data_IF_906730393771
#
_entry.id   IF_906730393771
#
_cell.length_a   1.000
_cell.length_b   1.000
_cell.length_c   1.000
_cell.angle_alpha   90.00
_cell.angle_beta   90.00
_cell.angle_gamma   90.00
#
_symmetry.space_group_name_H-M   'P 1'
#
loop_
_entity.id
_entity.type
_entity.pdbx_description
1 polymer ?
#
# COMPACT_ATOMS: atom_id res chain seq x y z
N UNK A 1 -2.21 -6.36 0.27
CA UNK A 1 -3.23 -4.98 0.86
C UNK A 1 -4.21 -4.32 -0.37
N UNK A 2 -3.79 -4.78 -1.55
CA UNK A 2 -4.22 -3.65 -2.41
C UNK A 2 -4.69 -4.42 -3.37
N UNK A 3 -5.22 -5.77 -3.56
CA UNK A 3 -5.58 -6.99 -4.40
C UNK A 3 -7.17 -7.07 -3.93
N UNK A 4 -7.80 -7.04 -3.32
CA UNK A 4 -9.06 -7.08 -2.80
C UNK A 4 -9.64 -5.44 -2.73
N UNK A 5 -11.36 -5.38 -2.76
CA UNK A 5 -12.22 -3.86 -2.66
C UNK A 5 -12.00 -4.14 -1.63
N UNK A 6 -11.77 -4.36 -0.10
CA UNK A 6 -11.91 -4.47 1.25
C UNK A 6 -10.55 -3.92 1.30
N UNK A 7 -10.02 -3.99 1.29
CA UNK A 7 -8.52 -3.06 1.24
C UNK A 7 -8.23 -2.21 0.56
N UNK A 8 -8.81 -1.90 -0.83
CA UNK A 8 -8.91 -0.87 -1.41
C UNK A 8 -10.05 0.53 -0.52
N UNK A 9 -11.19 0.00 0.06
CA UNK A 9 -12.14 1.33 0.86
C UNK A 9 -11.44 1.59 2.13
N UNK A 10 -10.56 0.98 3.08
CA UNK A 10 -9.43 1.40 3.85
C UNK A 10 -8.50 2.50 3.26
N UNK A 11 -8.20 2.54 2.29
CA UNK A 11 -7.47 3.93 1.70
C UNK A 11 -8.06 4.54 1.48
N UNK A 12 -9.46 5.04 1.67
CA UNK A 12 -10.50 6.06 0.77
C UNK A 12 -9.98 7.17 1.75
N UNK A 13 -10.19 7.03 3.30
CA UNK A 13 -10.16 8.25 4.51
C UNK A 13 -8.78 8.45 4.65
N UNK A 14 -7.49 7.85 5.01
CA UNK A 14 -6.63 7.63 5.08
C UNK A 14 -5.39 8.15 3.72
N UNK A 15 -5.37 8.16 2.50
CA UNK A 15 -4.26 8.63 1.76
C UNK A 15 -5.17 10.08 0.73
N UNK A 16 -4.54 10.90 1.30
CA UNK A 16 -4.89 12.47 0.66
C UNK A 16 -4.09 12.32 -0.71
N UNK A 17 -4.55 12.71 -1.83
CA UNK A 17 -3.46 12.40 -3.06
C UNK A 17 -4.00 11.03 -3.46
N UNK A 18 -2.64 11.59 -4.53
CA UNK A 18 -2.20 9.92 -5.32
C UNK A 18 -1.28 9.61 -4.80
N UNK A 19 -0.96 7.86 -4.89
CA UNK A 19 0.26 7.44 -4.30
C UNK A 19 0.67 6.40 -5.32
N UNK A 20 1.40 6.50 -5.83
CA UNK A 20 1.99 4.85 -6.41
C UNK A 20 2.05 3.66 -5.27
N UNK A 21 1.73 2.87 -6.08
CA UNK A 21 1.37 0.99 -5.60
C UNK A 21 2.73 0.33 -6.81
N UNK A 22 2.89 -1.12 -6.08
CA UNK A 22 3.54 -2.01 -6.58
C UNK A 22 3.37 -2.29 -7.40
N UNK A 23 2.33 -1.56 -9.08
CA UNK A 23 2.12 -2.63 -9.52
C UNK A 23 2.40 -1.54 -11.04
N UNK A 24 3.19 -2.02 -12.20
CA UNK A 24 2.99 -1.93 -13.34
C UNK A 24 2.70 -2.59 -14.54
N UNK A 25 2.08 -2.11 -15.54
CA UNK A 25 2.29 -3.20 -17.03
C UNK A 25 3.31 -2.94 -17.46
N UNK A 26 3.18 -4.83 -17.83
CA UNK A 26 4.34 -5.11 -18.68
C UNK A 26 3.88 -6.89 -19.34
N UNK A 27 4.39 -6.83 -20.39
CA UNK A 27 3.83 -8.02 -21.47
C UNK A 27 1.96 -8.23 -21.01
N UNK A 28 1.98 -6.86 -21.77
CA UNK A 28 0.34 -6.25 -21.80
C UNK A 28 -1.09 -6.73 -21.18
N UNK A 29 0.14 -6.89 -19.68
CA UNK A 29 -0.89 -7.19 -18.25
C UNK A 29 -0.23 -6.21 -17.39
N UNK A 30 -1.25 -5.99 -16.22
CA UNK A 30 -0.80 -5.52 -15.04
C UNK A 30 -0.30 -6.47 -14.43
N UNK A 31 1.01 -6.43 -13.96
CA UNK A 31 1.65 -7.37 -12.57
C UNK A 31 2.42 -6.76 -11.31
N UNK A 32 2.29 -7.24 -10.31
CA UNK A 32 2.34 -6.40 -8.91
C UNK A 32 3.75 -7.02 -8.73
N UNK A 33 4.59 -6.67 -8.24
CA UNK A 33 5.69 -6.69 -7.73
C UNK A 33 6.32 -8.10 -7.52
N UNK A 34 5.21 -9.07 -6.80
CA UNK A 34 5.32 -10.35 -6.62
C UNK A 34 5.04 -11.20 -7.65
N UNK A 35 4.43 -10.86 -9.01
CA UNK A 35 4.37 -11.23 -10.25
C UNK A 35 2.86 -11.87 -10.61
N UNK A 36 1.64 -11.86 -9.31
CA UNK A 36 0.21 -11.63 -9.41
C UNK A 36 -0.19 -10.59 -10.56
N UNK A 37 -1.32 -11.10 -11.01
CA UNK A 37 -2.10 -10.12 -12.04
C UNK A 37 -3.19 -9.39 -11.50
N UNK A 38 -3.14 -8.36 -11.48
CA UNK A 38 -3.81 -7.48 -10.98
C UNK A 38 -5.64 -7.17 -12.01
N UNK A 39 -6.33 -7.42 -11.04
CA UNK A 39 -8.04 -7.58 -11.79
C UNK A 39 -8.51 -6.54 -12.59
N UNK A 40 -7.70 -5.23 -12.25
CA UNK A 40 -8.66 -3.73 -12.36
C UNK A 40 -7.25 -2.68 -12.50
N UNK A 41 -7.37 -2.27 -13.19
CA UNK A 41 -6.61 -0.76 -13.44
C UNK A 41 -7.32 0.07 -14.40
N UNK A 42 -8.12 1.22 -13.82
CA UNK A 42 -8.86 2.17 -14.72
C UNK A 42 -7.52 2.80 -15.90
N UNK A 43 -8.00 3.15 -16.92
CA UNK A 43 -6.60 3.63 -17.83
C UNK A 43 -7.08 5.01 -18.16
N UNK A 44 -6.52 5.57 -18.03
CA UNK A 44 -6.46 7.44 -18.25
C UNK A 44 -5.11 7.89 -19.05
N UNK A 45 -4.07 7.46 -18.91
CA UNK A 45 -2.83 8.07 -19.40
C UNK A 45 -2.14 7.18 -20.57
N UNK A 46 -3.12 5.91 -20.85
CA UNK A 46 -1.74 4.55 -21.28
C UNK A 46 -0.42 4.41 -21.09
N UNK A 47 -0.26 4.59 -19.94
CA UNK A 47 0.93 4.43 -19.07
C UNK A 47 1.53 3.30 -18.53
N UNK A 48 2.82 2.98 -17.97
CA UNK A 48 2.93 1.69 -17.56
C UNK A 48 2.98 1.84 -16.03
N UNK A 49 2.80 2.85 -15.11
CA UNK A 49 2.94 2.95 -13.69
C UNK A 49 1.78 3.08 -13.29
N UNK A 50 1.08 2.51 -12.49
CA UNK A 50 -0.24 2.39 -11.64
C UNK A 50 -0.04 3.55 -10.16
N UNK A 51 -1.35 4.06 -9.96
CA UNK A 51 -1.46 4.97 -8.91
C UNK A 51 -2.60 4.73 -8.48
N UNK A 52 -2.59 4.77 -6.46
CA UNK A 52 -4.07 4.45 -6.28
C UNK A 52 -4.59 6.22 -5.91
N UNK A 53 -5.87 6.40 -6.45
CA UNK A 53 -6.32 7.81 -6.45
C UNK A 53 -8.16 7.48 -6.14
N UNK A 54 -8.72 8.03 -4.98
CA UNK A 54 -9.80 8.07 -4.57
C UNK A 54 -10.69 6.45 -4.60
N UNK A 55 -9.82 5.34 -4.01
CA UNK A 55 -9.80 4.41 -3.70
C UNK A 55 -9.32 3.38 -4.54
N UNK A 56 -9.54 3.90 -5.96
CA UNK A 56 -8.99 3.02 -7.60
C UNK A 56 -7.68 3.01 -8.09
N UNK A 57 -7.72 1.99 -8.58
CA UNK A 57 -6.19 1.97 -9.40
C UNK A 57 -6.35 2.93 -10.92
N UNK A 58 -5.37 3.71 -10.94
CA UNK A 58 -5.62 4.35 -12.26
C UNK A 58 -3.84 3.83 -13.03
N UNK A 59 -3.99 3.79 -13.87
CA UNK A 59 -2.59 4.20 -14.85
C UNK A 59 -1.82 5.40 -14.44
N UNK A 60 -0.93 5.68 -14.15
CA UNK A 60 -0.56 7.44 -13.74
C UNK A 60 0.90 7.16 -14.85
N UNK A 61 1.56 8.52 -15.08
CA UNK A 61 2.39 9.09 -15.56
C UNK A 61 3.63 8.65 -14.77
N UNK A 62 4.45 7.81 -15.19
CA UNK A 62 5.43 7.11 -14.24
C UNK A 62 6.77 8.60 -14.15
N UNK A 63 6.71 9.28 -14.91
CA UNK A 63 7.75 10.28 -14.33
C UNK A 63 7.00 11.53 -13.56
N UNK A 64 5.65 11.73 -13.00
CA UNK A 64 4.97 12.48 -12.21
C UNK A 64 5.97 11.48 -10.82
N UNK A 65 5.36 13.20 -9.86
CA UNK A 65 5.85 13.16 -8.25
C UNK A 65 4.81 12.55 -7.71
N UNK A 66 4.56 11.64 -7.09
CA UNK A 66 3.55 11.29 -6.21
C UNK A 66 3.92 10.86 -4.94
N UNK A 67 3.35 10.10 -3.45
CA UNK A 67 3.75 9.90 -2.64
C UNK A 67 3.94 7.94 -2.76
N UNK A 68 4.37 6.97 -2.02
CA UNK A 68 4.05 5.83 -2.35
C UNK A 68 3.56 4.52 -1.04
N UNK A 69 2.78 4.28 -1.36
CA UNK A 69 2.58 3.08 -0.20
C UNK A 69 3.20 1.88 -0.59
N UNK A 70 3.97 1.54 0.69
CA UNK A 70 4.74 0.39 0.99
C UNK A 70 3.48 -0.97 1.72
N UNK A 71 4.02 -2.38 1.74
CA UNK A 71 3.19 -3.22 2.17
C UNK A 71 4.41 -3.81 2.55
N UNK A 72 4.14 -4.56 4.13
CA UNK A 72 4.86 -5.44 5.10
C UNK A 72 3.92 -6.81 5.76
N UNK A 73 4.29 -7.60 5.73
CA UNK A 73 3.82 -8.73 6.16
C UNK A 73 3.46 -8.76 7.32
N UNK A 74 2.31 -8.50 8.08
CA UNK A 74 2.30 -8.44 9.88
C UNK A 74 2.72 -9.32 10.11
N UNK A 75 3.48 -9.33 11.51
CA UNK A 75 3.77 -10.55 12.29
C UNK A 75 3.21 -10.80 12.84
N UNK A 76 3.01 -12.52 12.74
CA UNK A 76 1.74 -13.24 13.49
C UNK A 76 2.19 -13.48 14.87
N UNK A 77 1.89 -12.67 16.27
CA UNK A 77 2.63 -12.90 17.04
C UNK A 77 1.92 -14.25 17.86
N UNK A 78 2.53 -15.42 17.36
CA UNK A 78 2.89 -16.83 18.25
C UNK A 78 2.60 -16.38 19.89
N UNK A 79 1.73 -16.10 20.81
CA UNK A 79 1.59 -15.80 22.07
C UNK A 79 1.83 -17.61 22.39
N UNK A 80 2.99 -18.01 22.88
CA UNK A 80 2.75 -19.23 23.74
C UNK A 80 2.29 -18.81 25.07
N UNK A 81 1.33 -19.42 25.25
CA UNK A 81 0.27 -19.10 26.62
C UNK A 81 1.71 -19.53 28.19
N UNK A 82 3.09 -19.25 27.99
CA UNK A 82 3.83 -19.59 28.79
C UNK A 82 4.81 -18.70 29.82
N UNK A 83 4.40 -17.56 29.22
CA UNK A 83 4.87 -16.16 29.95
C UNK A 83 4.51 -15.19 30.51
N UNK A 84 4.30 -15.07 31.95
CA UNK A 84 4.04 -13.83 32.53
C UNK A 84 4.47 -12.19 31.55
N UNK A 85 4.54 -11.92 30.84
CA UNK A 85 4.77 -10.82 29.86
C UNK A 85 3.85 -9.63 29.98
N UNK A 86 4.59 -8.86 30.93
CA UNK A 86 3.88 -7.63 30.93
C UNK A 86 3.64 -6.72 29.79
N UNK A 87 2.74 -6.46 28.55
CA UNK A 87 2.34 -6.19 27.46
C UNK A 87 3.27 -4.64 27.23
N UNK A 88 4.64 -4.47 26.40
CA UNK A 88 4.84 -3.85 25.87
C UNK A 88 4.81 -3.24 25.20
N UNK A 89 4.02 -1.59 25.59
CA UNK A 89 3.94 -1.23 24.80
C UNK A 89 4.50 -0.50 23.34
N UNK A 90 4.03 -1.22 22.25
CA UNK A 90 4.36 -0.53 20.93
C UNK A 90 3.56 1.16 20.96
N UNK A 91 4.61 1.85 21.53
CA UNK A 91 4.68 4.00 21.50
C UNK A 91 5.18 3.79 20.01
N UNK A 92 4.43 4.07 18.56
CA UNK A 92 4.80 4.74 17.77
C UNK A 92 4.40 6.67 18.24
N UNK A 93 5.58 7.17 18.92
CA UNK A 93 5.81 8.41 19.45
C UNK A 93 7.03 8.99 18.95
N UNK A 94 6.91 10.10 18.13
CA UNK A 94 7.91 10.97 17.40
C UNK A 94 8.36 11.53 18.78
N UNK A 95 9.74 11.41 18.74
CA UNK A 95 10.61 12.32 19.77
C UNK A 95 11.05 13.37 18.93
N UNK A 96 10.24 14.24 19.99
CA UNK A 96 10.69 16.04 19.17
C UNK A 96 11.51 16.15 20.54
N UNK A 97 12.55 16.77 20.67
CA UNK A 97 13.58 17.55 21.38
C UNK A 97 13.31 18.74 20.88
N UNK A 98 12.59 19.64 22.18
CA UNK A 98 12.39 20.75 22.40
C UNK A 98 13.22 21.36 23.81
N UNK A 99 14.22 22.65 23.16
CA UNK A 99 15.59 23.15 23.65
C UNK A 99 15.15 24.27 24.32
#
# INVERSE_FOLDING_TARGET
MLKNATDLDFFTDQIKGTSWVGLCFTDNRWIWLDGTESRSVTIRYNTHCAALYKSKLYDWKCADQNHWICEKRAVQLLIKEDFNILPVSISGMKHVDGN
#
